data_IF_346848997224
#
_entry.id   IF_346848997224
#
_cell.length_a   1.000
_cell.length_b   1.000
_cell.length_c   1.000
_cell.angle_alpha   90.00
_cell.angle_beta   90.00
_cell.angle_gamma   90.00
#
_symmetry.space_group_name_H-M   'P 1'
#
loop_
_entity.id
_entity.type
_entity.pdbx_description
1 polymer ?
#
# COMPACT_ATOMS: atom_id res chain seq x y z
N UNK A 1 1.91 18.98 0.00
CA UNK A 1 0.74 19.20 0.93
C UNK A 1 -0.91 18.94 0.55
N UNK A 2 -1.70 18.51 1.03
CA UNK A 2 -2.74 18.09 0.55
C UNK A 2 -3.45 19.51 -0.05
N UNK A 3 -4.49 19.25 -1.05
CA UNK A 3 -5.25 20.47 -1.92
C UNK A 3 -6.63 19.80 -1.30
N UNK A 4 -7.56 21.07 -1.99
CA UNK A 4 -9.07 20.40 -2.73
C UNK A 4 -9.01 20.56 -4.04
N UNK A 5 -9.30 19.44 -4.83
CA UNK A 5 -9.64 19.17 -5.68
C UNK A 5 -10.97 20.31 -6.38
N UNK A 6 -11.18 20.37 -8.04
CA UNK A 6 -12.48 20.67 -8.39
C UNK A 6 -14.18 20.71 -7.36
N UNK A 7 -13.96 19.61 -6.81
CA UNK A 7 -14.91 19.11 -6.44
C UNK A 7 -14.87 19.14 -5.21
N UNK A 8 -14.15 20.18 -4.23
CA UNK A 8 -13.66 20.24 -2.93
C UNK A 8 -13.14 19.51 -2.04
N UNK A 9 -12.71 18.29 -2.63
CA UNK A 9 -12.31 16.95 -1.96
C UNK A 9 -11.02 16.84 -1.74
N UNK A 10 -10.44 17.09 -0.46
CA UNK A 10 -8.98 16.81 -0.11
C UNK A 10 -8.27 15.57 -0.84
N UNK A 11 -7.77 16.29 -1.76
CA UNK A 11 -6.42 15.27 -2.15
C UNK A 11 -4.73 15.82 -2.30
N UNK A 12 -4.15 14.35 -2.61
CA UNK A 12 -2.37 14.82 -2.52
C UNK A 12 -1.99 13.70 -2.43
N UNK A 13 -0.36 13.88 -2.36
CA UNK A 13 0.63 12.65 -2.51
C UNK A 13 1.03 11.93 -0.58
N UNK A 14 0.77 11.05 -0.42
CA UNK A 14 1.24 10.42 0.65
C UNK A 14 2.21 9.12 0.37
N UNK A 15 2.87 8.82 1.38
CA UNK A 15 3.43 7.62 0.59
C UNK A 15 2.83 6.76 2.23
N UNK A 16 2.39 5.61 1.86
CA UNK A 16 2.19 4.32 2.15
C UNK A 16 2.70 3.01 2.39
N UNK A 17 2.73 2.03 3.78
CA UNK A 17 3.59 1.00 3.64
C UNK A 17 1.63 -0.17 3.43
N UNK A 18 2.29 -0.62 2.02
CA UNK A 18 0.99 -1.36 1.86
C UNK A 18 1.25 -2.92 2.15
N UNK A 19 2.17 -2.78 2.40
CA UNK A 19 2.34 -4.24 3.24
C UNK A 19 3.11 -4.40 4.54
N UNK A 20 2.54 -5.12 5.84
CA UNK A 20 2.40 -3.98 6.71
C UNK A 20 3.55 -4.62 7.66
N UNK A 21 4.63 -4.06 8.39
CA UNK A 21 5.72 -3.99 9.08
C UNK A 21 6.59 -4.43 7.50
N UNK A 22 6.77 -3.94 6.25
CA UNK A 22 7.53 -4.11 5.01
C UNK A 22 8.59 -2.87 5.27
N UNK A 23 8.33 -1.89 6.24
CA UNK A 23 8.89 -0.86 5.94
C UNK A 23 9.48 0.24 4.77
N UNK A 24 8.53 -0.54 3.54
CA UNK A 24 8.84 -0.03 2.33
C UNK A 24 7.43 0.71 2.29
N UNK A 25 7.64 1.85 2.43
CA UNK A 25 6.88 2.95 1.55
C UNK A 25 6.63 3.29 0.30
N UNK A 26 5.17 3.67 -1.00
CA UNK A 26 4.82 3.61 -1.67
C UNK A 26 4.30 4.57 -1.99
N UNK A 27 4.90 6.09 -2.74
CA UNK A 27 3.78 7.21 -2.97
C UNK A 27 2.64 7.39 -3.50
N UNK A 28 1.68 7.34 -3.44
CA UNK A 28 0.02 7.43 -4.10
C UNK A 28 -0.31 8.46 -4.32
N UNK A 29 -1.32 8.88 -4.96
CA UNK A 29 -2.18 9.95 -4.93
C UNK A 29 -3.61 9.73 -4.10
N UNK A 30 -3.61 10.10 -3.02
CA UNK A 30 -4.92 10.17 -2.29
C UNK A 30 -6.12 11.18 -2.26
N UNK A 31 -7.36 10.71 -2.35
CA UNK A 31 -8.31 10.99 -2.65
C UNK A 31 -9.34 11.04 -1.16
N UNK A 32 -9.80 12.12 -0.35
CA UNK A 32 -10.74 11.84 0.66
C UNK A 32 -12.23 12.15 0.34
N UNK A 33 -12.63 11.22 -0.08
CA UNK A 33 -14.00 11.03 -1.00
C UNK A 33 -15.27 10.70 0.69
N UNK A 34 -15.40 12.41 1.34
CA UNK A 34 -16.19 12.57 2.28
C UNK A 34 -17.53 12.30 1.41
N UNK A 35 -18.45 12.62 0.21
CA UNK A 35 -19.73 11.89 -0.08
C UNK A 35 -19.46 10.70 -0.11
N UNK A 36 -18.53 9.87 -0.71
CA UNK A 36 -18.93 7.94 -0.86
C UNK A 36 -18.49 7.63 0.48
N UNK A 37 -17.73 8.09 1.81
CA UNK A 37 -17.19 7.55 2.78
C UNK A 37 -15.89 6.69 2.38
N UNK A 38 -15.29 6.86 1.38
CA UNK A 38 -13.80 6.45 0.97
C UNK A 38 -12.35 7.57 1.11
N UNK A 39 -11.64 6.99 1.65
CA UNK A 39 -10.24 7.53 1.31
C UNK A 39 -9.40 6.31 0.27
N UNK A 40 -9.30 7.17 -1.16
CA UNK A 40 -9.28 6.34 -2.17
C UNK A 40 -7.36 6.48 -2.65
N UNK A 41 -7.01 5.52 -2.73
CA UNK A 41 -5.56 6.28 -3.67
C UNK A 41 -5.30 5.01 -4.92
N UNK A 42 -4.51 6.14 -5.91
CA UNK A 42 -4.19 5.59 -7.00
C UNK A 42 -2.39 6.04 -7.18
N UNK A 43 -2.25 5.26 -8.48
CA UNK A 43 -0.82 5.12 -8.78
C UNK A 43 -0.13 6.69 -8.74
N UNK A 44 -0.90 7.50 -9.76
CA UNK A 44 -0.59 9.17 -9.48
C UNK A 44 -2.28 9.73 -9.79
N UNK A 45 -2.27 11.21 -10.10
CA UNK A 45 -3.62 11.81 -9.91
C UNK A 45 -4.09 11.24 -11.55
N UNK A 46 -5.39 11.11 -11.01
CA UNK A 46 -6.59 10.30 -11.75
C UNK A 46 -7.06 10.83 -13.52
N UNK A 47 -6.45 12.29 -13.20
CA UNK A 47 -6.34 12.97 -14.27
C UNK A 47 -4.82 12.80 -15.31
N UNK A 48 -4.13 12.14 -14.91
CA UNK A 48 -2.63 11.97 -15.44
C UNK A 48 -2.93 10.58 -16.04
N UNK A 49 -3.26 8.94 -15.23
CA UNK A 49 -3.89 8.10 -15.71
C UNK A 49 -4.57 7.78 -16.86
N UNK A 50 -3.83 7.19 -17.68
CA UNK A 50 -4.99 6.41 -18.88
C UNK A 50 -6.04 5.87 -18.27
N UNK A 51 -7.14 5.67 -19.31
CA UNK A 51 -8.26 4.78 -19.00
C UNK A 51 -8.10 3.40 -18.43
N UNK A 52 -7.26 2.64 -18.52
CA UNK A 52 -6.67 1.37 -18.00
C UNK A 52 -6.53 1.15 -16.92
N UNK A 53 -5.77 2.21 -16.47
CA UNK A 53 -5.50 2.71 -14.35
C UNK A 53 -5.68 3.87 -13.71
N UNK A 54 -7.30 4.16 -14.59
CA UNK A 54 -7.97 4.83 -13.63
C UNK A 54 -8.68 4.74 -12.44
N UNK A 55 -8.59 3.09 -12.62
CA UNK A 55 -8.83 2.41 -11.35
C UNK A 55 -8.61 2.69 -9.62
N UNK A 56 -8.75 2.62 -9.05
CA UNK A 56 -8.01 2.51 -7.42
C UNK A 56 -6.74 1.52 -6.72
N UNK A 57 -5.60 1.80 -6.55
CA UNK A 57 -5.09 1.03 -6.25
C UNK A 57 -5.17 0.16 -4.97
N UNK A 58 -6.19 1.20 -3.38
CA UNK A 58 -6.96 0.82 -3.07
C UNK A 58 -7.70 1.40 -2.04
N UNK A 59 -8.56 1.20 -1.25
CA UNK A 59 -9.03 2.25 -0.68
C UNK A 59 -9.83 1.89 0.63
N UNK A 60 -10.10 2.98 1.59
CA UNK A 60 -9.86 2.39 2.95
C UNK A 60 -11.44 3.62 3.05
N UNK A 61 -11.92 2.66 4.08
CA UNK A 61 -13.85 3.46 4.28
C UNK A 61 -13.15 3.79 5.60
N UNK A 62 -13.97 5.29 5.31
CA UNK A 62 -13.71 6.30 6.59
C UNK A 62 -14.30 6.23 7.73
N UNK A 63 -15.86 5.33 7.54
CA UNK A 63 -16.48 5.01 9.14
C UNK A 63 -15.97 4.05 9.30
N UNK A 64 -14.94 3.54 9.09
CA UNK A 64 -14.18 2.05 9.52
C UNK A 64 -13.30 2.47 10.17
N UNK A 65 -12.82 3.62 10.08
CA UNK A 65 -11.56 4.91 10.62
C UNK A 65 -11.94 4.82 12.11
N UNK A 66 -10.94 4.14 13.24
CA UNK A 66 -11.16 4.57 14.94
C UNK A 66 -10.34 5.58 15.39
N UNK A 67 -9.10 5.40 14.68
CA UNK A 67 -8.16 6.57 15.16
C UNK A 67 -7.32 6.74 14.11
N UNK A 68 -7.10 8.56 14.07
CA UNK A 68 -5.73 8.93 13.10
C UNK A 68 -4.47 9.47 14.21
N UNK A 69 -3.52 9.02 14.15
CA UNK A 69 -2.93 9.99 15.06
C UNK A 69 -1.66 9.92 15.00
N UNK A 70 -0.41 10.62 15.52
CA UNK A 70 1.03 10.90 14.74
C UNK A 70 1.63 9.47 15.29
N UNK A 71 2.50 9.08 14.55
CA UNK A 71 3.25 7.87 14.14
C UNK A 71 4.42 8.02 14.77
N UNK A 72 4.77 8.83 14.86
CA UNK A 72 6.40 9.04 15.06
C UNK A 72 6.66 8.38 16.43
N UNK A 73 6.00 7.87 17.51
CA UNK A 73 6.32 6.74 18.77
C UNK A 73 6.79 5.77 17.87
N UNK A 74 5.64 5.20 17.19
CA UNK A 74 5.69 3.57 16.78
C UNK A 74 6.16 3.92 15.61
N UNK A 75 7.17 4.75 14.74
CA UNK A 75 7.77 4.88 13.72
C UNK A 75 8.91 6.11 13.80
N UNK A 76 9.97 5.52 14.70
CA UNK A 76 10.73 7.35 15.02
C UNK A 76 12.03 7.42 14.17
N UNK A 77 11.80 6.59 13.06
CA UNK A 77 13.01 6.95 12.27
C UNK A 77 12.22 6.98 10.58
N UNK A 78 10.66 7.25 10.72
CA UNK A 78 10.08 7.52 9.33
C UNK A 78 9.22 9.13 9.82
N UNK A 79 10.14 10.18 9.45
CA UNK A 79 9.73 11.82 9.56
C UNK A 79 8.52 12.14 9.23
N UNK A 80 7.85 12.61 9.49
CA UNK A 80 6.21 12.95 9.04
C UNK A 80 5.15 11.67 9.11
N UNK A 81 5.78 11.13 9.87
CA UNK A 81 4.54 10.00 10.03
C UNK A 81 3.37 9.94 10.69
N UNK A 82 2.50 9.00 9.91
CA UNK A 82 1.15 8.97 11.14
C UNK A 82 0.33 7.77 10.97
N UNK A 83 -0.24 7.25 11.86
CA UNK A 83 -1.03 6.18 11.37
C UNK A 83 -2.73 5.99 11.48
N UNK A 84 -3.18 5.19 10.67
CA UNK A 84 -4.61 5.25 10.29
C UNK A 84 -5.14 3.75 10.78
N UNK A 85 -5.95 3.74 11.84
CA UNK A 85 -6.70 2.36 12.76
C UNK A 85 -7.66 2.59 11.98
N UNK A 86 -7.85 1.16 10.96
CA UNK A 86 -9.38 0.83 10.24
C UNK A 86 -9.30 -0.66 10.50
N UNK A 87 -11.02 -0.94 11.33
CA UNK A 87 -11.28 -1.91 11.49
C UNK A 87 -10.00 -3.01 12.20
N UNK A 88 -9.24 -2.26 13.16
CA UNK A 88 -8.61 -3.18 14.16
C UNK A 88 -6.76 -2.94 13.08
N UNK A 89 -6.72 -2.75 11.78
CA UNK A 89 -5.72 -2.48 11.36
C UNK A 89 -5.06 -1.11 11.51
N UNK A 90 -3.45 -1.59 11.39
CA UNK A 90 -2.53 0.10 11.21
C UNK A 90 -2.13 0.18 10.07
N UNK A 91 -2.70 1.41 9.21
CA UNK A 91 -2.24 1.67 8.64
C UNK A 91 -1.24 3.37 8.59
N UNK A 92 0.52 2.95 8.28
CA UNK A 92 1.33 3.67 8.08
C UNK A 92 0.77 4.48 6.86
N UNK A 93 1.09 6.07 7.13
CA UNK A 93 1.20 6.91 6.31
C UNK A 93 2.53 7.77 5.94
N UNK A 94 3.06 8.44 5.53
CA UNK A 94 4.01 9.58 5.62
C UNK A 94 3.63 10.66 4.87
N UNK A 95 3.59 11.98 5.41
CA UNK A 95 3.60 13.28 4.70
C UNK A 95 5.08 13.63 4.22
N UNK A 96 5.06 14.35 3.28
CA UNK A 96 6.43 14.91 2.58
C UNK A 96 6.96 15.93 3.63
N UNK A 97 5.96 16.87 4.75
CA UNK A 97 6.55 17.78 5.45
C UNK A 97 5.73 17.26 6.81
N UNK A 98 5.87 18.13 7.99
CA UNK A 98 5.25 18.04 8.81
C UNK A 98 4.42 18.81 8.67
N UNK A 99 3.91 20.32 8.25
CA UNK A 99 2.49 20.62 8.02
C UNK A 99 1.79 19.74 7.65
N UNK A 100 2.08 19.42 6.65
CA UNK A 100 1.23 18.52 5.29
C UNK A 100 0.08 17.39 6.35
N UNK A 101 1.48 16.58 7.01
CA UNK A 101 1.27 15.76 8.30
C UNK A 101 -0.37 16.16 8.66
N UNK A 102 0.04 17.38 9.61
CA UNK A 102 -0.88 17.98 10.28
C UNK A 102 -2.53 17.73 9.61
N UNK A 103 -2.19 18.49 8.14
CA UNK A 103 -3.62 18.97 7.76
C UNK A 103 -4.01 17.28 7.34
N UNK A 104 -3.42 16.24 6.68
CA UNK A 104 -3.84 14.74 6.60
C UNK A 104 -4.87 14.25 7.67
N UNK A 105 -3.85 14.78 9.01
CA UNK A 105 -4.48 13.87 9.88
C UNK A 105 -6.06 14.75 10.32
N UNK A 106 -5.77 15.86 10.56
CA UNK A 106 -7.24 16.62 10.47
C UNK A 106 -8.06 16.56 9.86
N UNK A 107 -7.84 16.73 8.85
CA UNK A 107 -8.48 16.02 7.15
C UNK A 107 -9.56 15.15 7.18
N UNK A 108 -9.07 13.94 7.93
CA UNK A 108 -9.31 12.38 7.87
C UNK A 108 -10.30 12.25 9.14
N UNK A 109 -9.84 12.67 10.09
CA UNK A 109 -10.32 13.11 11.59
C UNK A 109 -11.45 13.00 11.55
N UNK A 110 -11.55 14.47 10.76
CA UNK A 110 -13.03 15.63 10.37
C UNK A 110 -13.70 14.70 9.60
N UNK A 111 -13.30 13.98 8.73
CA UNK A 111 -14.13 12.83 7.64
C UNK A 111 -14.93 11.99 8.29
N UNK A 112 -13.73 11.30 9.82
CA UNK A 112 -14.34 10.20 10.03
C UNK A 112 -15.17 9.84 10.90
N UNK A 113 -15.15 11.13 11.76
CA UNK A 113 -16.28 11.41 13.00
C UNK A 113 -17.89 11.97 12.24
N UNK A 114 -18.37 10.68 12.87
CA UNK A 114 -19.73 11.05 12.07
C UNK A 114 -20.02 12.24 12.29
N UNK A 115 -19.73 13.65 11.34
CA UNK A 115 -21.01 15.24 11.39
C UNK A 115 -22.38 14.31 11.35
N UNK A 116 -22.86 14.56 12.03
CA UNK A 116 -24.55 15.18 12.24
C UNK A 116 -25.09 15.83 10.86
N UNK A 117 -25.45 16.37 10.34
CA UNK A 117 -25.73 17.24 8.92
C UNK A 117 -26.41 18.45 10.11
N UNK A 118 -25.79 19.46 10.47
CA UNK A 118 -26.07 20.87 10.89
C UNK A 118 -27.38 21.19 10.27
N UNK A 119 -28.36 21.10 10.57
CA UNK A 119 -29.71 21.76 10.58
C UNK A 119 -29.15 23.05 11.05
N UNK A 120 -29.35 24.01 10.34
CA UNK A 120 -29.27 25.75 10.83
C UNK A 120 -29.83 26.11 11.63
N UNK A 121 -30.20 25.76 13.01
CA UNK A 121 -30.75 26.63 14.09
C UNK A 121 -30.22 28.09 14.37
N UNK A 122 -31.06 28.34 14.02
CA UNK A 122 -31.16 30.00 13.90
C UNK A 122 -31.68 30.41 15.32
N UNK A 123 -31.03 30.95 16.23
CA UNK A 123 -30.76 32.01 17.34
C UNK A 123 -32.19 32.20 17.72
N UNK A 124 -32.66 31.85 18.88
CA UNK A 124 -33.89 31.70 19.61
C UNK A 124 -32.86 31.44 20.94
N UNK A 125 -32.58 31.80 21.49
CA UNK A 125 -32.25 32.47 23.66
C UNK A 125 -33.70 32.36 23.87
N UNK A 126 -34.26 31.10 24.24
CA UNK A 126 -35.57 31.14 25.74
C UNK A 126 -34.77 30.15 26.48
N UNK A 127 -33.87 31.13 28.01
CA UNK A 127 -33.40 30.39 29.11
C UNK A 127 -34.44 29.60 29.85
N UNK A 128 -34.13 28.66 29.98
CA UNK A 128 -35.11 27.82 30.85
C UNK A 128 -33.76 27.78 32.07
N UNK A 129 -34.26 28.45 32.96
CA UNK A 129 -34.01 28.12 34.17
C UNK A 129 -33.83 26.80 34.72
N UNK A 130 -33.27 25.85 35.18
CA UNK A 130 -33.07 24.67 35.60
C UNK A 130 -32.55 25.00 36.98
N UNK A 131 -33.29 24.79 38.38
CA UNK A 131 -33.00 24.87 39.49
C UNK A 131 -31.69 24.53 40.13
N UNK A 132 -31.26 24.72 40.96
CA UNK A 132 -30.19 24.59 41.31
C UNK A 132 -30.21 22.98 42.08
N UNK A 133 -29.31 21.82 41.30
CA UNK A 133 -28.41 20.43 41.73
C UNK A 133 -27.10 20.93 41.86
N UNK A 134 -26.69 20.91 42.77
CA UNK A 134 -24.96 20.65 43.05
C UNK A 134 -24.49 19.50 42.89
N UNK A 135 -23.08 19.34 41.45
CA UNK A 135 -23.05 18.46 41.08
C UNK A 135 -21.30 18.22 41.63
N UNK A 136 -21.52 17.62 42.71
CA UNK A 136 -19.66 17.47 43.66
C UNK A 136 -19.16 16.31 42.60
N UNK A 137 -17.82 16.62 42.45
CA UNK A 137 -16.95 15.66 41.96
C UNK A 137 -16.24 14.46 42.89
N UNK A 138 -16.43 13.07 42.23
CA UNK A 138 -15.77 11.70 42.47
C UNK A 138 -14.69 10.96 41.95
N UNK A 139 -13.48 10.95 42.98
CA UNK A 139 -12.46 10.01 42.70
C UNK A 139 -12.58 8.81 42.54
N UNK A 140 -12.44 7.55 41.63
CA UNK A 140 -12.61 6.30 41.81
C UNK A 140 -11.28 5.28 41.56
N UNK A 141 -10.75 4.32 43.01
CA UNK A 141 -10.05 3.60 43.23
C UNK A 141 -10.00 1.93 42.98
N UNK A 142 -9.51 1.12 42.32
CA UNK A 142 -9.83 -0.36 42.25
C UNK A 142 -8.95 -1.12 43.10
N UNK A 143 -9.29 -1.45 43.94
CA UNK A 143 -8.64 -2.78 44.67
C UNK A 143 -9.50 -3.43 44.96
N UNK A 144 -9.33 -4.86 44.68
CA UNK A 144 -9.72 -6.11 44.86
C UNK A 144 -10.81 -6.60 44.05
N UNK A 145 -11.35 -6.31 42.59
CA UNK A 145 -12.19 -6.38 41.85
C UNK A 145 -13.30 -5.29 42.58
N UNK A 146 -13.42 -4.78 42.94
CA UNK A 146 -15.05 -3.63 43.09
C UNK A 146 -14.75 -2.32 43.27
N UNK A 147 -15.45 -1.47 42.56
CA UNK A 147 -15.08 0.16 42.62
C UNK A 147 -15.84 0.94 44.51
N UNK A 148 -15.14 1.26 44.62
CA UNK A 148 -15.75 2.02 45.70
C UNK A 148 -15.68 3.49 45.51
N UNK A 149 -16.58 3.98 45.43
CA UNK A 149 -17.04 5.91 45.57
C UNK A 149 -16.67 6.61 47.14
N UNK A 150 -15.69 7.50 47.35
CA UNK A 150 -15.64 8.54 48.46
C UNK A 150 -15.57 9.66 47.97
N UNK A 151 -16.07 10.42 48.12
CA UNK A 151 -16.65 11.90 48.65
C UNK A 151 -15.31 12.97 48.95
N UNK A 152 -14.76 13.78 48.32
CA UNK A 152 -13.66 14.69 48.42
C UNK A 152 -14.15 15.39 49.54
N UNK A 153 -13.67 15.75 50.74
CA UNK A 153 -13.53 16.96 51.60
C UNK A 153 -12.84 18.19 51.22
N UNK A 154 -13.05 19.26 50.55
CA UNK A 154 -12.08 20.70 50.54
C UNK A 154 -12.51 21.40 51.49
N UNK A 155 -11.76 21.77 52.79
CA UNK A 155 -11.50 22.59 53.56
C UNK A 155 -10.74 23.93 53.30
N UNK A 156 -10.72 24.87 53.11
CA UNK A 156 -10.13 26.54 53.19
C UNK A 156 -10.13 27.01 54.68
N UNK A 157 -9.37 27.04 54.85
CA UNK A 157 -8.95 28.59 56.09
C UNK A 157 -7.54 29.13 55.76
N UNK A 158 -7.43 30.85 55.50
CA UNK A 158 -6.59 31.54 55.67
C UNK A 158 -5.87 31.73 56.80
N UNK A 159 -4.77 32.30 56.48
CA UNK A 159 -3.84 33.75 57.74
C UNK A 159 -2.85 33.54 57.73
N UNK A 160 -1.96 34.57 57.42
CA UNK A 160 -0.91 35.39 57.70
C UNK A 160 0.22 34.61 59.07
N UNK A 161 1.43 34.69 58.27
CA UNK A 161 2.54 35.77 59.29
C UNK A 161 3.84 35.73 58.16
N UNK A 162 4.89 36.81 58.29
CA UNK A 162 6.01 36.89 57.65
C UNK A 162 7.23 36.42 58.20
N UNK A 163 7.99 36.82 57.54
CA UNK A 163 9.80 36.62 57.62
C UNK A 163 10.72 35.17 56.74
N UNK A 164 11.60 35.64 56.87
CA UNK A 164 12.80 35.84 56.04
C UNK A 164 13.89 35.15 54.95
N UNK A 165 15.09 35.79 54.19
CA UNK A 165 15.82 35.02 54.19
C UNK A 165 16.23 33.92 53.17
N UNK A 166 17.19 33.75 52.03
CA UNK A 166 18.18 34.57 51.41
C UNK A 166 18.87 33.05 50.64
N UNK A 167 19.54 33.70 49.31
CA UNK A 167 20.21 33.19 48.91
C UNK A 167 20.12 32.61 47.50
N UNK A 168 20.50 33.11 46.36
CA UNK A 168 21.48 32.36 45.32
C UNK A 168 22.55 31.59 45.94
N UNK A 169 22.46 30.77 45.12
CA UNK A 169 24.12 30.16 44.27
C UNK A 169 24.19 28.91 43.53
N UNK A 170 24.48 28.72 42.25
CA UNK A 170 25.07 28.17 41.20
C UNK A 170 25.82 27.00 41.93
N UNK A 171 25.65 25.58 41.01
CA UNK A 171 26.90 24.83 39.90
C UNK A 171 27.06 23.59 40.28
N UNK A 172 27.31 23.09 39.46
CA UNK A 172 27.93 22.22 38.75
C UNK A 172 27.63 20.26 39.05
N UNK A 173 27.92 19.83 37.94
CA UNK A 173 28.45 18.91 37.52
C UNK A 173 28.58 17.77 38.11
N UNK A 174 27.92 16.31 37.70
CA UNK A 174 27.97 15.17 38.24
C UNK A 174 27.73 13.59 37.36
N UNK A 175 28.06 13.75 36.10
CA UNK A 175 28.55 12.56 35.35
C UNK A 175 29.15 11.47 36.27
N UNK A 176 28.22 10.79 36.24
CA UNK A 176 29.19 9.20 36.34
C UNK A 176 28.25 8.10 35.09
N UNK A 177 28.97 7.24 34.24
CA UNK A 177 28.51 6.24 33.51
C UNK A 177 28.75 4.62 34.50
N UNK A 178 28.10 3.70 33.71
CA UNK A 178 29.57 3.38 33.75
C UNK A 178 28.78 2.34 31.68
N UNK A 179 29.77 2.24 30.86
CA UNK A 179 30.40 1.45 30.58
C UNK A 179 29.93 -0.16 30.49
N UNK A 180 29.40 -0.52 29.40
CA UNK A 180 29.96 -1.03 28.26
C UNK A 180 30.27 -2.05 28.31
N UNK A 181 29.92 -3.30 27.33
CA UNK A 181 30.23 -4.06 27.13
C UNK A 181 29.41 -4.76 26.01
N UNK A 182 30.14 -5.71 24.56
CA UNK A 182 29.68 -6.03 23.21
C UNK A 182 29.70 -5.25 21.74
N UNK A 183 30.73 -5.24 21.36
CA UNK A 183 30.90 -5.04 20.12
C UNK A 183 32.11 -6.49 19.60
N UNK A 184 31.37 -7.19 19.13
CA UNK A 184 32.01 -8.15 18.18
C UNK A 184 30.90 -8.95 17.34
N UNK A 185 30.36 -8.78 16.32
CA UNK A 185 29.67 -9.49 14.86
C UNK A 185 28.51 -8.54 14.56
N UNK A 186 29.58 -7.86 13.80
CA UNK A 186 28.92 -7.48 12.42
C UNK A 186 28.94 -8.24 11.07
N UNK A 187 28.54 -8.91 11.26
CA UNK A 187 28.20 -9.73 9.53
C UNK A 187 27.66 -10.98 9.73
N UNK A 188 26.35 -11.07 8.97
CA UNK A 188 25.43 -12.15 9.27
C UNK A 188 24.03 -11.50 9.22
N UNK A 189 23.04 -10.91 8.54
CA UNK A 189 21.58 -11.53 8.31
C UNK A 189 21.32 -10.34 7.49
N UNK A 190 21.40 -10.81 5.82
CA UNK A 190 20.87 -10.63 4.87
C UNK A 190 20.63 -11.48 4.23
N UNK A 191 20.31 -12.85 4.54
CA UNK A 191 20.30 -14.03 3.43
C UNK A 191 18.39 -14.63 3.97
N UNK A 192 17.94 -14.55 2.72
CA UNK A 192 16.35 -15.22 2.61
C UNK A 192 15.02 -14.04 2.44
N UNK A 193 15.25 -13.55 1.08
CA UNK A 193 14.41 -13.74 0.24
C UNK A 193 14.92 -14.09 -1.48
N UNK A 194 15.38 -15.49 -1.38
CA UNK A 194 15.90 -16.16 -2.68
C UNK A 194 15.05 -17.08 -2.64
N UNK A 195 13.98 -16.89 -2.98
CA UNK A 195 13.24 -18.31 -3.79
C UNK A 195 14.03 -18.99 -5.08
N UNK A 196 14.20 -19.08 -5.63
CA UNK A 196 14.93 -19.94 -6.48
C UNK A 196 14.71 -19.15 -8.07
N UNK A 197 15.35 -17.93 -8.38
CA UNK A 197 16.28 -18.30 -9.92
C UNK A 197 17.15 -18.46 -9.77
N UNK A 198 17.96 -19.24 -10.70
CA UNK A 198 19.01 -19.84 -10.46
C UNK A 198 20.08 -19.02 -11.21
N UNK A 199 20.68 -17.85 -10.18
CA UNK A 199 21.36 -16.48 -10.90
C UNK A 199 22.55 -16.72 -11.84
N UNK A 200 22.67 -17.73 -12.06
CA UNK A 200 24.06 -18.41 -12.94
C UNK A 200 23.77 -18.23 -14.34
N UNK A 201 22.73 -18.34 -14.76
CA UNK A 201 21.98 -18.12 -16.13
C UNK A 201 21.48 -16.88 -16.56
N UNK A 202 21.43 -16.14 -16.07
CA UNK A 202 20.97 -14.68 -16.50
C UNK A 202 22.25 -13.52 -17.44
N UNK A 203 23.54 -14.69 -17.32
CA UNK A 203 24.71 -13.98 -18.27
C UNK A 203 24.50 -14.61 -19.70
N UNK A 204 23.60 -15.35 -20.03
CA UNK A 204 23.31 -15.77 -21.56
C UNK A 204 21.56 -15.95 -21.58
N UNK A 205 21.01 -15.23 -21.15
CA UNK A 205 19.40 -14.52 -21.65
C UNK A 205 19.79 -13.70 -22.74
N UNK A 206 19.08 -14.12 -23.96
CA UNK A 206 19.00 -13.20 -25.40
C UNK A 206 18.05 -11.97 -24.42
N UNK A 207 19.30 -11.16 -24.72
CA UNK A 207 19.08 -9.80 -24.53
C UNK A 207 18.64 -8.86 -25.83
N UNK A 208 17.01 -8.55 -25.56
CA UNK A 208 16.50 -7.41 -26.72
C UNK A 208 16.60 -6.70 -26.77
N UNK A 209 17.04 -5.60 -25.85
CA UNK A 209 17.57 -4.52 -26.14
C UNK A 209 18.53 -4.11 -24.71
N UNK A 210 19.50 -2.89 -24.88
CA UNK A 210 20.63 -2.82 -24.04
C UNK A 210 20.91 -1.31 -24.49
N UNK A 211 20.92 -0.36 -23.46
CA UNK A 211 21.41 0.81 -23.34
C UNK A 211 21.40 1.78 -22.18
N UNK A 212 22.26 2.65 -22.35
CA UNK A 212 22.41 3.58 -21.20
C UNK A 212 20.80 4.80 -21.46
N UNK A 213 20.12 4.70 -20.19
CA UNK A 213 18.98 5.93 -20.20
C UNK A 213 19.50 6.37 -18.41
N UNK A 214 18.67 7.84 -18.50
CA UNK A 214 18.76 8.34 -17.00
C UNK A 214 16.97 8.32 -16.72
N UNK A 215 17.29 8.07 -15.65
CA UNK A 215 16.61 7.79 -14.42
C UNK A 215 16.09 8.25 -13.86
N UNK A 216 14.71 8.58 -13.08
CA UNK A 216 13.93 9.04 -11.82
C UNK A 216 14.26 8.10 -10.84
N UNK A 217 14.78 9.07 -9.76
CA UNK A 217 14.96 8.25 -8.65
C UNK A 217 13.26 8.06 -7.54
N UNK A 218 13.37 6.89 -6.85
CA UNK A 218 12.12 6.37 -6.17
C UNK A 218 11.67 7.63 -4.93
N UNK A 219 13.00 7.57 -3.93
CA UNK A 219 12.52 8.02 -2.68
C UNK A 219 12.99 10.16 -3.17
N UNK A 220 14.24 10.28 -3.62
CA UNK A 220 14.59 11.19 -3.87
C UNK A 220 14.77 11.54 -5.43
N UNK A 221 13.91 12.28 -6.08
CA UNK A 221 13.55 12.31 -6.94
C UNK A 221 14.66 12.96 -8.17
N UNK A 222 16.14 12.41 -7.93
CA UNK A 222 17.25 12.41 -8.69
C UNK A 222 17.42 11.66 -9.70
N UNK A 223 17.82 11.89 -10.99
CA UNK A 223 18.05 11.77 -12.21
C UNK A 223 19.59 11.19 -11.91
N UNK A 224 19.24 9.74 -12.96
CA UNK A 224 21.01 8.99 -12.25
C UNK A 224 20.84 7.92 -14.11
N UNK A 225 21.81 8.23 -14.37
CA UNK A 225 22.81 7.56 -15.94
C UNK A 225 22.74 5.68 -15.47
N UNK A 226 21.99 5.39 -15.88
CA UNK A 226 21.79 3.61 -15.72
C UNK A 226 22.22 2.58 -16.91
N UNK A 227 22.69 2.00 -16.83
CA UNK A 227 22.78 1.08 -18.58
C UNK A 227 21.58 -0.06 -17.94
N UNK A 228 20.18 -0.07 -19.00
CA UNK A 228 19.48 -0.97 -19.23
C UNK A 228 19.41 -2.18 -19.72
N UNK A 229 18.82 -3.12 -19.27
CA UNK A 229 19.02 -4.27 -20.38
C UNK A 229 17.49 -4.73 -20.06
N UNK A 230 16.80 -4.85 -21.45
CA UNK A 230 15.85 -5.85 -21.29
C UNK A 230 16.31 -7.26 -21.74
N UNK A 231 15.60 -8.35 -21.15
CA UNK A 231 15.21 -9.24 -21.57
C UNK A 231 13.78 -10.13 -21.76
N UNK A 232 13.73 -11.49 -21.65
CA UNK A 232 12.69 -12.63 -21.65
C UNK A 232 11.84 -12.07 -20.76
N UNK A 233 12.93 -12.40 -19.77
CA UNK A 233 12.17 -12.18 -17.94
C UNK A 233 11.68 -10.85 -17.56
N UNK A 234 12.25 -9.90 -17.93
CA UNK A 234 11.74 -8.37 -17.81
C UNK A 234 13.22 -7.89 -18.13
N UNK A 235 12.84 -6.44 -17.41
CA UNK A 235 13.58 -5.41 -17.39
C UNK A 235 14.46 -4.92 -16.44
N UNK A 236 16.30 -5.07 -16.35
CA UNK A 236 17.29 -4.89 -15.81
C UNK A 236 18.03 -3.25 -15.71
N UNK A 237 18.64 -2.76 -14.73
CA UNK A 237 19.17 -1.99 -14.76
C UNK A 237 20.85 -1.92 -13.71
N UNK A 238 21.52 -1.95 -14.29
CA UNK A 238 23.25 -1.53 -13.50
C UNK A 238 23.30 0.05 -13.91
N UNK A 239 24.90 -0.07 -12.45
CA UNK A 239 25.43 1.15 -12.47
C UNK A 239 26.27 1.55 -13.59
N UNK A 240 26.43 0.25 -14.54
CA UNK A 240 27.41 0.47 -15.18
C UNK A 240 27.04 -1.13 -16.38
N UNK A 241 27.53 -1.27 -17.51
CA UNK A 241 27.59 -2.25 -18.12
C UNK A 241 28.16 -3.25 -18.34
N UNK A 242 29.42 -3.21 -17.12
CA UNK A 242 29.95 -4.00 -16.74
C UNK A 242 29.84 -4.82 -15.29
N UNK A 243 28.60 -4.35 -14.70
CA UNK A 243 28.88 -4.95 -13.69
C UNK A 243 27.65 -6.31 -13.86
N UNK A 244 27.84 -7.20 -12.76
CA UNK A 244 27.48 -7.83 -13.34
C UNK A 244 25.96 -8.37 -12.31
N UNK A 245 25.61 -7.66 -11.45
CA UNK A 245 24.76 -7.82 -10.67
C UNK A 245 23.45 -6.11 -10.95
N UNK A 246 22.39 -6.93 -11.04
CA UNK A 246 21.39 -5.82 -11.86
C UNK A 246 21.04 -4.63 -10.06
N UNK A 247 21.30 -3.54 -10.09
CA UNK A 247 20.56 -2.64 -8.97
C UNK A 247 19.12 -2.87 -8.57
N UNK A 248 18.62 -3.23 -9.52
CA UNK A 248 16.90 -4.09 -9.74
C UNK A 248 16.50 -4.45 -11.22
N UNK A 249 15.70 -5.65 -11.15
CA UNK A 249 15.21 -6.56 -12.27
C UNK A 249 13.43 -5.36 -11.43
N UNK A 250 12.85 -5.61 -12.89
CA UNK A 250 11.23 -5.70 -13.31
C UNK A 250 10.75 -6.75 -13.68
N UNK A 251 10.66 -7.98 -13.26
CA UNK A 251 9.55 -9.25 -13.66
C UNK A 251 9.19 -8.54 -14.87
N UNK A 252 8.96 -9.99 -15.81
CA UNK A 252 8.28 -9.14 -17.29
C UNK A 252 6.52 -9.07 -16.52
N UNK A 253 6.19 -9.86 -15.46
CA UNK A 253 4.94 -9.86 -14.95
C UNK A 253 4.69 -8.41 -14.14
N UNK A 254 5.49 -8.11 -13.27
CA UNK A 254 5.58 -6.36 -12.94
C UNK A 254 5.18 -5.63 -14.38
N UNK A 255 5.75 -5.78 -15.24
CA UNK A 255 5.77 -5.04 -16.21
C UNK A 255 4.20 -4.55 -17.30
N UNK A 256 3.54 -3.88 -16.70
CA UNK A 256 2.23 -3.62 -17.13
C UNK A 256 2.29 -2.76 -18.61
N UNK A 257 2.63 -1.57 -18.78
CA UNK A 257 2.89 -0.64 -19.79
C UNK A 257 4.32 -0.01 -19.80
N UNK A 258 4.53 0.36 -21.15
CA UNK A 258 5.48 1.36 -21.35
C UNK A 258 5.01 2.57 -22.42
N UNK A 259 5.01 3.88 -22.15
CA UNK A 259 4.54 4.68 -22.88
C UNK A 259 5.35 5.98 -23.07
N UNK A 260 5.30 6.93 -24.02
CA UNK A 260 5.82 8.71 -24.22
C UNK A 260 5.13 8.95 -22.83
N UNK A 261 5.70 9.87 -21.83
CA UNK A 261 5.55 10.54 -20.59
C UNK A 261 4.53 11.76 -21.27
N UNK A 262 3.44 12.19 -20.71
CA UNK A 262 2.78 13.61 -20.89
C UNK A 262 3.57 14.63 -21.07
N UNK A 263 3.15 15.24 -22.12
CA UNK A 263 4.14 16.78 -21.95
C UNK A 263 3.74 17.97 -21.27
N UNK A 264 5.18 18.09 -20.16
CA UNK A 264 4.63 18.88 -19.39
C UNK A 264 5.14 18.05 -17.31
N UNK A 265 4.82 16.54 -18.12
CA UNK A 265 5.03 15.87 -16.89
C UNK A 265 6.15 16.00 -15.68
N UNK A 266 7.20 16.73 -16.77
CA UNK A 266 8.42 16.57 -16.32
C UNK A 266 8.96 17.92 -16.89
N UNK A 267 8.89 19.35 -16.79
CA UNK A 267 9.29 20.49 -17.16
C UNK A 267 10.85 20.53 -16.99
N UNK A 268 11.45 20.56 -18.63
CA UNK A 268 13.03 20.59 -18.87
C UNK A 268 13.79 19.05 -19.15
N UNK A 269 12.70 18.07 -19.55
CA UNK A 269 12.93 16.94 -19.68
C UNK A 269 12.25 16.57 -20.44
N UNK A 270 13.18 16.36 -22.53
CA UNK A 270 12.68 15.64 -23.59
C UNK A 270 13.29 14.12 -23.23
N UNK A 271 12.42 13.28 -24.88
CA UNK A 271 12.67 11.67 -24.38
C UNK A 271 12.42 11.35 -23.50
N UNK A 272 11.32 11.51 -22.96
CA UNK A 272 10.96 11.30 -21.72
C UNK A 272 9.94 9.90 -22.18
N UNK A 273 9.80 8.63 -21.20
CA UNK A 273 8.90 7.73 -21.66
C UNK A 273 9.19 7.32 -19.64
N UNK A 274 7.46 6.62 -19.74
CA UNK A 274 7.25 5.69 -18.44
C UNK A 274 6.93 4.54 -18.40
N UNK A 275 8.02 3.41 -17.63
CA UNK A 275 7.21 2.29 -17.63
C UNK A 275 6.46 2.09 -16.34
N UNK A 276 5.27 1.32 -16.65
CA UNK A 276 3.77 1.11 -15.55
C UNK A 276 4.45 -0.21 -15.09
N UNK A 277 4.44 -0.31 -13.84
CA UNK A 277 4.79 -1.50 -12.95
C UNK A 277 3.73 -1.48 -12.15
N UNK A 278 3.37 -3.03 -11.42
CA UNK A 278 2.36 -2.95 -9.95
C UNK A 278 2.78 -1.94 -9.11
N UNK A 279 3.88 -2.11 -8.95
CA UNK A 279 4.01 -1.02 -8.05
C UNK A 279 4.37 0.18 -8.11
N UNK A 280 4.79 0.68 -8.90
CA UNK A 280 5.10 2.35 -8.84
C UNK A 280 5.11 2.48 -10.67
N UNK A 281 5.14 3.61 -11.06
CA UNK A 281 5.71 4.25 -12.39
C UNK A 281 7.20 4.63 -12.51
N UNK A 282 7.87 4.53 -13.42
CA UNK A 282 9.30 4.71 -13.77
C UNK A 282 9.45 5.57 -14.73
N UNK A 283 10.05 6.87 -14.48
CA UNK A 283 10.38 7.63 -15.56
C UNK A 283 11.92 7.82 -15.88
N UNK A 284 12.39 7.32 -17.62
CA UNK A 284 13.44 7.06 -17.78
C UNK A 284 13.49 7.94 -19.24
N UNK A 285 14.65 9.11 -19.17
CA UNK A 285 14.77 9.97 -20.05
C UNK A 285 15.81 8.89 -21.22
N UNK A 286 15.60 9.16 -22.48
CA UNK A 286 16.52 8.63 -23.72
C UNK A 286 17.45 9.74 -24.05
N UNK A 287 18.64 9.25 -24.96
CA UNK A 287 19.52 10.36 -25.41
C UNK A 287 18.89 11.22 -26.83
N UNK A 288 18.08 10.33 -27.43
CA UNK A 288 17.44 10.62 -28.81
C UNK A 288 15.68 10.10 -28.46
N UNK A 289 15.09 10.77 -29.25
CA UNK A 289 13.51 10.50 -30.09
C UNK A 289 13.35 8.77 -30.37
N UNK A 290 14.38 8.50 -31.11
CA UNK A 290 14.35 7.27 -31.65
C UNK A 290 14.53 6.32 -30.66
N UNK A 291 15.82 6.66 -29.54
CA UNK A 291 15.91 5.34 -29.10
C UNK A 291 14.47 5.30 -28.05
N UNK A 292 13.83 6.68 -27.22
CA UNK A 292 13.04 6.50 -26.48
C UNK A 292 11.88 5.88 -27.23
N UNK A 293 11.48 5.49 -28.72
CA UNK A 293 10.38 4.92 -29.15
C UNK A 293 11.11 3.84 -29.38
N UNK A 294 12.02 3.00 -29.30
CA UNK A 294 12.75 1.88 -29.50
C UNK A 294 12.69 1.27 -28.32
N UNK A 295 12.99 1.65 -27.35
CA UNK A 295 12.84 1.25 -25.43
C UNK A 295 11.39 0.88 -25.52
N UNK A 296 10.08 2.13 -25.67
CA UNK A 296 9.06 1.93 -25.69
C UNK A 296 8.49 0.48 -26.63
N UNK A 297 8.88 0.78 -27.42
CA UNK A 297 8.15 -0.44 -28.47
C UNK A 297 8.89 -1.71 -28.05
N UNK A 298 10.15 -2.08 -27.75
CA UNK A 298 10.80 -3.08 -26.98
C UNK A 298 9.82 -3.39 -25.71
N UNK A 299 9.73 -3.06 -25.34
CA UNK A 299 9.22 -3.04 -23.48
C UNK A 299 8.00 -3.64 -24.29
N UNK A 300 6.77 -2.94 -25.08
CA UNK A 300 5.59 -2.92 -24.77
C UNK A 300 5.77 -4.62 -25.87
N UNK A 301 6.51 -4.79 -26.78
CA UNK A 301 6.59 -6.20 -27.42
C UNK A 301 6.71 -6.96 -26.29
N UNK A 302 7.42 -7.00 -25.21
CA UNK A 302 7.83 -8.01 -24.63
C UNK A 302 7.08 -8.48 -23.79
N UNK A 303 5.94 -7.06 -22.80
CA UNK A 303 4.87 -7.10 -22.57
C UNK A 303 3.78 -8.03 -23.19
N UNK A 304 3.19 -7.96 -24.69
CA UNK A 304 2.59 -8.72 -25.61
C UNK A 304 2.80 -10.14 -25.76
N UNK A 305 4.54 -10.19 -26.19
CA UNK A 305 4.57 -11.85 -26.34
C UNK A 305 4.41 -12.32 -24.78
N UNK A 306 4.67 -12.31 -23.79
CA UNK A 306 4.13 -12.83 -22.31
C UNK A 306 2.50 -13.31 -22.12
N UNK A 307 1.96 -12.38 -22.61
CA UNK A 307 0.53 -12.78 -22.72
C UNK A 307 0.24 -13.33 -23.59
N UNK A 308 0.82 -13.51 -24.84
CA UNK A 308 0.48 -14.59 -26.00
C UNK A 308 0.60 -16.46 -25.33
N UNK A 309 2.44 -16.12 -24.67
CA UNK A 309 2.58 -17.26 -24.26
C UNK A 309 1.95 -17.81 -23.32
N UNK A 310 1.69 -16.99 -22.21
CA UNK A 310 0.63 -17.59 -21.57
C UNK A 310 -0.82 -18.29 -21.46
N UNK A 311 -1.46 -17.54 -22.76
CA UNK A 311 -2.75 -17.80 -23.73
C UNK A 311 -2.33 -19.31 -24.14
N UNK A 312 -1.58 -19.34 -24.76
CA UNK A 312 -0.83 -20.96 -25.49
C UNK A 312 -0.60 -21.86 -24.69
N UNK A 313 -0.05 -21.63 -23.30
CA UNK A 313 0.29 -22.57 -22.29
C UNK A 313 -1.21 -22.81 -21.84
N UNK A 314 -2.19 -22.08 -22.38
CA UNK A 314 -3.46 -22.41 -21.38
C UNK A 314 -4.88 -23.06 -22.36
N UNK A 315 -4.04 -23.14 -23.52
CA UNK A 315 -4.94 -23.99 -24.60
C UNK A 315 -4.10 -25.14 -25.15
N UNK A 316 -2.84 -25.80 -24.77
CA UNK A 316 -2.53 -26.97 -24.53
C UNK A 316 -3.45 -28.02 -24.09
N UNK A 317 -4.20 -28.98 -24.99
CA UNK A 317 -4.81 -30.41 -24.54
C UNK A 317 -4.20 -31.55 -24.41
N UNK A 318 -2.78 -31.30 -24.27
CA UNK A 318 -2.11 -32.51 -23.79
C UNK A 318 -1.98 -33.41 -22.36
N UNK A 319 -3.01 -32.59 -21.38
CA UNK A 319 -3.14 -33.31 -20.17
C UNK A 319 -4.51 -33.61 -20.57
N UNK A 320 -5.42 -34.16 -21.49
CA UNK A 320 -6.07 -34.92 -21.88
C UNK A 320 -6.51 -36.14 -22.30
N UNK A 321 -5.36 -36.43 -22.78
CA UNK A 321 -4.98 -37.38 -24.11
C UNK A 321 -4.51 -38.45 -22.94
N UNK A 322 -4.43 -38.56 -21.63
CA UNK A 322 -4.09 -39.85 -20.66
C UNK A 322 -5.03 -39.93 -19.86
N UNK A 323 -6.51 -39.63 -20.13
CA UNK A 323 -7.27 -39.90 -19.51
C UNK A 323 -7.99 -40.46 -20.38
N UNK A 324 -8.11 -40.24 -21.32
CA UNK A 324 -9.22 -41.25 -22.44
C UNK A 324 -8.39 -42.91 -22.91
N UNK A 325 -6.70 -42.74 -22.42
CA UNK A 325 -5.93 -43.73 -22.88
C UNK A 325 -6.08 -44.71 -21.56
N UNK A 326 -6.03 -44.16 -20.20
CA UNK A 326 -6.45 -45.07 -18.94
C UNK A 326 -7.48 -45.62 -18.82
N UNK A 327 -8.66 -44.76 -19.34
CA UNK A 327 -10.31 -45.30 -19.72
C UNK A 327 -10.22 -46.20 -20.13
N UNK A 328 -9.92 -46.45 -21.33
CA UNK A 328 -10.08 -47.92 -22.10
C UNK A 328 -9.11 -48.76 -21.31
N UNK A 329 -8.09 -48.76 -20.57
CA UNK A 329 -7.57 -49.77 -20.44
C UNK A 329 -8.28 -50.76 -18.86
N UNK A 330 -9.37 -50.04 -18.12
CA UNK A 330 -10.59 -51.41 -18.20
C UNK A 330 -10.05 -51.86 -16.09
N UNK A 331 -9.44 -50.91 -15.56
CA UNK A 331 -8.93 -51.25 -14.18
C UNK A 331 -8.83 -49.99 -13.32
N UNK A 332 -10.08 -49.82 -12.90
CA UNK A 332 -11.07 -49.21 -11.97
C UNK A 332 -11.83 -49.99 -11.06
N UNK A 333 -11.71 -50.32 -10.00
CA UNK A 333 -12.61 -50.49 -9.13
C UNK A 333 -13.57 -49.99 -8.53
N UNK A 334 -15.19 -50.58 -8.96
CA UNK A 334 -16.54 -49.31 -9.27
C UNK A 334 -16.67 -48.94 -7.62
N UNK A 335 -17.11 -47.41 -7.60
CA UNK A 335 -17.25 -47.17 -6.05
C UNK A 335 -18.76 -47.94 -5.12
N UNK A 336 -18.30 -47.77 -4.13
CA UNK A 336 -18.92 -48.51 -3.10
C UNK A 336 -20.96 -48.29 -2.95
N UNK A 337 -20.92 -47.50 -4.19
CA UNK A 337 -22.70 -46.82 -3.63
C UNK A 337 -23.78 -47.18 -4.39
N UNK A 338 -23.13 -48.40 -5.27
CA UNK A 338 -24.32 -49.19 -6.28
C UNK A 338 -24.42 -50.30 -5.50
N UNK A 339 -25.38 -50.28 -4.48
CA UNK A 339 -26.42 -51.33 -3.86
C UNK A 339 -27.71 -50.81 -4.30
N UNK A 340 -28.17 -52.09 -5.72
CA UNK A 340 -29.48 -52.25 -5.48
C UNK A 340 -30.66 -51.83 -5.49
N UNK A 341 -31.48 -51.48 -6.65
CA UNK A 341 -32.95 -51.42 -6.80
C UNK A 341 -32.70 -52.68 -7.97
N UNK A 342 -33.11 -53.97 -7.95
CA UNK A 342 -34.75 -54.51 -8.42
C UNK A 342 -35.03 -54.32 -9.60
N UNK A 343 -34.50 -55.69 -10.58
CA UNK A 343 -34.84 -56.48 -11.10
C UNK A 343 -36.71 -56.02 -11.72
N UNK A 344 -37.30 -55.40 -12.69
CA UNK A 344 -38.69 -55.66 -13.37
C UNK A 344 -38.35 -55.57 -15.18
N UNK A 345 -38.43 -56.88 -15.47
CA UNK A 345 -38.27 -56.92 -17.04
C UNK A 345 -39.69 -56.72 -17.78
N UNK A 346 -39.85 -55.97 -18.41
CA UNK A 346 -40.77 -55.76 -19.74
C UNK A 346 -40.09 -55.77 -21.05
N UNK A 347 -41.20 -57.13 -21.87
CA UNK A 347 -40.89 -57.21 -22.95
C UNK A 347 -41.23 -56.31 -24.15
N UNK A 348 -40.11 -57.00 -25.24
CA UNK A 348 -40.33 -56.60 -26.46
C UNK A 348 -41.73 -56.66 -27.15
N UNK A 349 -42.61 -55.50 -27.81
CA UNK A 349 -43.15 -55.85 -29.12
C UNK A 349 -42.38 -54.57 -30.19
N UNK A 350 -42.40 -55.00 -31.47
CA UNK A 350 -41.85 -54.73 -32.32
C UNK A 350 -43.58 -54.24 -33.51
N UNK A 351 -43.53 -52.95 -33.64
CA UNK A 351 -44.81 -53.02 -34.80
C UNK A 351 -44.15 -51.89 -35.44
N UNK A 352 -43.48 -52.14 -37.08
CA UNK A 352 -43.64 -51.27 -37.87
C UNK A 352 -44.87 -50.93 -38.27
N UNK A 353 -45.38 -49.72 -39.13
CA UNK A 353 -46.03 -49.17 -39.96
C UNK A 353 -45.31 -47.71 -41.08
N UNK A 354 -45.11 -47.56 -41.84
CA UNK A 354 -45.34 -47.62 -43.29
C UNK A 354 -46.09 -46.15 -43.12
N UNK A 355 -45.87 -44.85 -44.61
CA UNK A 355 -46.02 -44.03 -44.81
C UNK A 355 -47.72 -43.92 -45.39
N UNK A 356 -47.94 -42.92 -45.21
CA UNK A 356 -48.37 -42.18 -46.15
C UNK A 356 -49.24 -40.81 -46.24
#
# INVERSE_FOLDING_TARGET
MPYQDKQGRVCGFLNIEETENSGSFCRRYFILDQNNGKLVYYMDSPANLPEAWKGPVGEINIHNISKVSDGAKLRPKVKYCFTVTVAGRLYFLQAEEDPDKWQWIEAINNASKITVPEKSIRQTTQEWHAADVNQEAYVTEIAGGVVCKMPVQSADVESDTASDDDESKSSSSGRLSPSSSLNRGLSSFTKDMSSSLDHSKASNLLSIKKGFCVKQGAVRKNWKRRYFVLHQQGLSYFKSEQDKHPIRTLPIEDLLEARQAAVGAHPNRDNLFEVLTSKRIFYIQCDTPEDMNSWIDAVRTSIRQRRLDERKSMQDPSSHSTLEEEMSSGTYPSPVWARDRGTRETKQQKKSFILW
#
